data_IF_890734316538
#
_entry.id   IF_890734316538
#
_cell.length_a   1.000
_cell.length_b   1.000
_cell.length_c   1.000
_cell.angle_alpha   90.00
_cell.angle_beta   90.00
_cell.angle_gamma   90.00
#
_symmetry.space_group_name_H-M   'P 1'
#
loop_
_entity.id
_entity.type
_entity.pdbx_description
1 polymer ?
#
# COMPACT_ATOMS: atom_id res chain seq x y z
N UNK A 1 39.92 -2.22 10.95
CA UNK A 1 40.21 -3.52 11.92
C UNK A 1 41.86 -3.87 12.28
N UNK A 2 42.45 -2.89 12.06
CA UNK A 2 43.83 -3.52 11.71
C UNK A 2 44.96 -2.60 12.69
N UNK A 3 44.14 -1.74 13.09
CA UNK A 3 44.46 -0.48 14.47
C UNK A 3 43.80 -0.51 15.83
N UNK A 4 43.96 -1.60 16.00
CA UNK A 4 43.42 -2.08 17.83
C UNK A 4 43.83 -2.94 18.03
N UNK A 5 44.72 -4.56 17.42
CA UNK A 5 45.23 -4.51 17.73
C UNK A 5 46.91 -4.97 18.45
N UNK A 6 47.14 -3.76 17.99
CA UNK A 6 48.82 -3.15 18.13
C UNK A 6 49.00 -2.76 19.61
N UNK A 7 47.51 -2.44 20.11
CA UNK A 7 47.71 -1.84 21.44
C UNK A 7 47.64 -2.76 22.40
N UNK A 8 47.36 -4.19 22.73
CA UNK A 8 47.19 -5.19 23.28
C UNK A 8 48.66 -6.08 23.93
N UNK A 9 50.02 -5.70 22.99
CA UNK A 9 51.19 -6.44 23.22
C UNK A 9 52.20 -5.61 23.93
N UNK A 10 51.82 -4.91 24.46
CA UNK A 10 52.38 -3.39 25.01
C UNK A 10 52.21 -3.34 26.58
N UNK A 11 51.39 -4.09 27.13
CA UNK A 11 50.84 -4.61 28.39
C UNK A 11 51.30 -5.47 29.54
N UNK A 12 52.31 -6.60 28.52
CA UNK A 12 52.58 -7.35 29.53
C UNK A 12 54.04 -7.88 29.54
N UNK A 13 54.73 -7.17 29.85
CA UNK A 13 56.03 -6.88 30.33
C UNK A 13 56.94 -6.40 31.48
N UNK A 14 56.29 -6.29 32.27
CA UNK A 14 57.03 -6.29 33.54
C UNK A 14 57.58 -6.72 34.24
N UNK A 15 59.12 -7.15 34.13
CA UNK A 15 59.26 -8.46 34.69
C UNK A 15 60.60 -8.83 34.58
N UNK A 16 61.56 -7.80 35.54
CA UNK A 16 63.01 -8.61 35.07
C UNK A 16 64.25 -8.52 34.14
N UNK A 17 64.92 -7.86 34.36
CA UNK A 17 66.55 -8.01 34.01
C UNK A 17 67.02 -7.39 32.47
N UNK A 18 67.95 -6.54 32.68
CA UNK A 18 68.86 -6.16 32.13
C UNK A 18 69.85 -7.01 31.23
N UNK A 19 69.92 -7.59 29.90
CA UNK A 19 71.46 -7.46 29.36
C UNK A 19 71.53 -6.57 28.22
N UNK A 20 72.73 -5.68 28.22
CA UNK A 20 73.14 -5.34 27.09
C UNK A 20 73.46 -5.98 25.62
N UNK A 21 73.28 -5.58 24.36
CA UNK A 21 73.73 -6.26 23.44
C UNK A 21 74.12 -4.63 22.44
N UNK A 22 74.89 -4.89 22.00
CA UNK A 22 75.38 -3.55 21.13
C UNK A 22 74.97 -3.11 19.75
N UNK A 23 75.08 -1.56 19.41
CA UNK A 23 74.41 -0.92 18.36
C UNK A 23 75.27 -1.99 16.99
N UNK A 24 74.70 -2.38 16.56
CA UNK A 24 75.07 -2.46 14.99
C UNK A 24 73.85 -2.49 13.98
N UNK A 25 73.53 -1.33 13.11
CA UNK A 25 73.38 -1.05 11.74
C UNK A 25 72.02 -0.79 11.63
N UNK A 26 71.66 0.39 11.86
CA UNK A 26 70.19 1.30 11.50
C UNK A 26 70.39 1.34 10.06
N UNK A 27 71.71 1.53 9.89
CA UNK A 27 72.09 2.32 7.89
C UNK A 27 71.87 1.15 7.22
N UNK A 28 72.17 -0.31 7.89
CA UNK A 28 72.02 -1.06 6.91
C UNK A 28 70.60 -1.80 6.18
N UNK A 29 69.64 -1.63 8.16
CA UNK A 29 68.28 -1.67 8.08
C UNK A 29 67.44 -0.36 7.10
N UNK A 30 67.44 0.70 7.26
CA UNK A 30 67.16 2.17 6.12
C UNK A 30 67.41 1.54 4.66
N UNK A 31 69.14 0.99 4.00
CA UNK A 31 69.13 0.58 3.17
C UNK A 31 68.19 -0.48 2.13
N UNK A 32 68.11 -1.40 3.14
CA UNK A 32 67.11 -2.62 3.09
C UNK A 32 65.92 -2.47 2.93
N UNK A 33 65.05 -1.65 3.58
CA UNK A 33 63.73 -0.85 3.29
C UNK A 33 63.66 0.16 1.97
N UNK A 34 64.91 1.05 1.66
CA UNK A 34 64.63 1.57 0.45
C UNK A 34 64.71 0.86 -1.07
N UNK A 35 65.82 -0.33 -0.44
CA UNK A 35 65.63 -1.31 -1.50
C UNK A 35 64.55 -1.94 -2.46
N UNK A 36 63.69 -2.32 -1.31
CA UNK A 36 62.54 -3.12 -1.29
C UNK A 36 61.40 -2.45 -1.78
N UNK A 37 61.32 -0.99 -1.04
CA UNK A 37 60.81 -0.02 -1.87
C UNK A 37 60.71 0.09 -3.43
N UNK A 38 62.00 0.40 -3.68
CA UNK A 38 62.42 0.80 -5.33
C UNK A 38 62.20 -0.46 -6.04
N UNK A 39 62.31 -2.15 -5.81
CA UNK A 39 61.37 -2.91 -6.41
C UNK A 39 60.99 -3.23 -6.52
N UNK A 40 59.32 -3.02 -5.32
CA UNK A 40 58.21 -2.73 -5.41
C UNK A 40 57.90 -1.67 -6.40
N UNK A 41 58.10 -0.36 -6.38
CA UNK A 41 57.84 0.83 -7.20
C UNK A 41 58.06 0.39 -8.75
N UNK A 42 59.13 0.06 -8.54
CA UNK A 42 59.51 -1.14 -10.26
C UNK A 42 58.57 -1.79 -11.23
N UNK A 43 58.24 -2.59 -9.90
CA UNK A 43 57.74 -3.96 -10.59
C UNK A 43 56.13 -3.71 -10.81
N UNK A 44 55.38 -2.83 -10.29
CA UNK A 44 54.08 -2.06 -10.17
C UNK A 44 54.23 -1.35 -12.05
N UNK A 45 55.10 -0.79 -11.90
CA UNK A 45 55.22 0.03 -13.34
C UNK A 45 55.65 -0.89 -14.90
N UNK A 46 56.38 -2.32 -14.62
CA UNK A 46 56.55 -2.99 -15.52
C UNK A 46 55.02 -4.22 -15.70
N UNK A 47 54.40 -4.09 -14.95
CA UNK A 47 52.81 -4.97 -14.66
C UNK A 47 52.03 -3.88 -15.42
N UNK A 48 52.07 -2.95 -15.27
CA UNK A 48 51.28 -1.59 -16.06
C UNK A 48 51.59 -1.95 -17.86
N UNK A 49 52.49 -2.34 -17.99
CA UNK A 49 52.93 -1.89 -19.66
C UNK A 49 53.03 -3.34 -20.69
N UNK A 50 52.72 -3.99 -20.24
CA UNK A 50 52.63 -5.44 -21.05
C UNK A 50 51.05 -5.77 -21.58
N UNK A 51 50.88 -5.58 -23.05
CA UNK A 51 49.67 -5.85 -24.11
C UNK A 51 49.83 -7.78 -23.98
N UNK A 52 49.67 -8.04 -22.37
CA UNK A 52 49.59 -9.36 -22.39
C UNK A 52 48.47 -9.74 -21.21
N UNK A 53 47.42 -8.88 -21.27
CA UNK A 53 45.92 -9.33 -20.57
C UNK A 53 45.28 -8.84 -21.51
N UNK A 54 44.79 -9.64 -22.84
CA UNK A 54 43.76 -9.13 -23.22
C UNK A 54 42.73 -10.54 -23.49
N UNK A 55 43.36 -11.42 -22.16
CA UNK A 55 41.98 -12.52 -22.04
C UNK A 55 41.38 -12.97 -20.92
N UNK A 56 40.50 -13.29 -20.80
CA UNK A 56 39.79 -13.25 -19.37
C UNK A 56 39.94 -11.89 -18.33
N UNK A 57 38.87 -10.88 -18.84
CA UNK A 57 38.30 -10.11 -17.71
C UNK A 57 36.91 -10.46 -18.36
N UNK A 58 35.96 -10.91 -18.03
CA UNK A 58 34.66 -10.58 -18.44
C UNK A 58 34.38 -9.17 -17.59
N UNK A 59 34.00 -8.18 -18.26
CA UNK A 59 33.63 -7.25 -17.66
C UNK A 59 31.94 -7.73 -16.57
N UNK A 60 31.91 -7.82 -15.50
CA UNK A 60 30.66 -7.78 -14.72
C UNK A 60 30.22 -6.26 -14.75
N UNK A 61 29.56 -5.93 -15.89
CA UNK A 61 28.69 -4.80 -16.16
C UNK A 61 27.76 -5.33 -15.74
N UNK A 62 27.09 -4.69 -14.37
CA UNK A 62 25.81 -4.81 -14.25
C UNK A 62 24.86 -4.77 -15.23
N UNK A 63 24.56 -6.10 -15.05
CA UNK A 63 22.76 -6.00 -15.96
C UNK A 63 21.93 -4.96 -15.57
N UNK A 64 21.80 -4.09 -16.46
CA UNK A 64 20.80 -3.09 -16.39
C UNK A 64 20.04 -3.91 -17.20
N UNK A 65 19.60 -5.08 -16.76
CA UNK A 65 17.92 -5.29 -17.32
C UNK A 65 17.25 -3.97 -17.69
N UNK A 66 17.40 -3.36 -19.17
CA UNK A 66 16.51 -2.80 -19.43
C UNK A 66 15.15 -4.18 -19.44
N UNK A 67 14.11 -3.30 -18.61
CA UNK A 67 13.06 -4.05 -18.06
C UNK A 67 12.42 -4.18 -19.26
N UNK A 68 12.36 -5.13 -19.69
CA UNK A 68 11.83 -5.57 -21.14
C UNK A 68 10.44 -4.92 -20.55
N UNK A 69 9.99 -3.97 -21.16
CA UNK A 69 7.92 -3.50 -21.48
C UNK A 69 7.01 -4.52 -21.54
N UNK A 70 7.34 -5.43 -20.70
CA UNK A 70 5.98 -6.61 -20.50
C UNK A 70 5.33 -6.76 -19.89
N UNK A 71 4.24 -6.42 -20.01
CA UNK A 71 2.91 -5.89 -19.26
C UNK A 71 3.03 -4.65 -18.41
N UNK A 72 2.65 -3.47 -18.96
CA UNK A 72 1.99 -2.66 -18.38
C UNK A 72 1.00 -3.07 -17.37
N UNK A 73 0.77 -2.70 -16.60
CA UNK A 73 -0.42 -2.86 -14.88
C UNK A 73 -1.03 -1.84 -15.74
N UNK A 74 -2.88 -2.14 -15.62
CA UNK A 74 -3.59 -1.62 -16.01
C UNK A 74 -3.69 -0.66 -15.13
N UNK A 75 -3.63 0.72 -15.73
CA UNK A 75 -3.98 1.92 -14.48
C UNK A 75 -5.46 1.86 -14.87
N UNK A 76 -6.62 1.66 -15.31
CA UNK A 76 -7.62 1.57 -14.72
C UNK A 76 -8.30 0.26 -14.59
N UNK A 77 -9.84 0.03 -14.20
CA UNK A 77 -10.70 -1.25 -14.36
C UNK A 77 -11.44 -0.44 -15.11
N UNK A 78 -12.52 -1.76 -15.53
CA UNK A 78 -13.69 -1.14 -16.30
C UNK A 78 -15.05 -1.56 -15.35
N UNK A 79 -15.94 -0.84 -14.28
CA UNK A 79 -16.83 -1.24 -13.69
C UNK A 79 -18.15 -1.72 -14.79
N UNK A 80 -19.07 -2.50 -13.91
CA UNK A 80 -20.16 -2.74 -14.75
C UNK A 80 -21.11 -1.73 -15.47
N UNK A 81 -21.40 -0.76 -15.11
CA UNK A 81 -21.65 0.76 -15.68
C UNK A 81 -20.80 0.76 -17.10
N UNK A 82 -19.99 0.87 -17.24
CA UNK A 82 -18.73 1.11 -18.77
C UNK A 82 -18.05 1.98 -17.90
N UNK A 83 -17.91 2.42 -16.95
CA UNK A 83 -17.26 3.58 -16.33
C UNK A 83 -15.98 2.74 -15.79
N UNK A 84 -14.87 4.02 -16.07
CA UNK A 84 -13.18 4.07 -15.96
C UNK A 84 -12.92 3.65 -14.35
N UNK A 85 -12.51 3.31 -13.21
CA UNK A 85 -11.77 3.46 -12.03
C UNK A 85 -10.31 2.94 -12.28
N UNK A 86 -9.95 4.49 -11.65
CA UNK A 86 -8.26 4.22 -11.69
C UNK A 86 -7.76 3.27 -11.04
N UNK A 87 -6.53 2.34 -11.36
CA UNK A 87 -6.71 0.98 -10.41
C UNK A 87 -5.27 1.92 -9.17
N UNK A 88 -5.30 3.27 -8.76
CA UNK A 88 -4.53 3.42 -7.54
C UNK A 88 -5.08 4.69 -7.24
N UNK A 89 -5.73 5.05 -6.02
CA UNK A 89 -6.29 6.05 -5.32
C UNK A 89 -5.53 6.52 -4.09
N UNK A 90 -5.75 7.25 -3.92
CA UNK A 90 -5.31 8.23 -2.39
C UNK A 90 -6.65 7.77 -1.58
N UNK A 91 -5.85 7.08 -0.76
CA UNK A 91 -6.86 6.70 0.86
C UNK A 91 -6.79 8.00 1.80
N UNK A 92 -7.96 8.33 2.60
CA UNK A 92 -7.84 9.80 3.02
C UNK A 92 -8.25 9.60 3.94
N UNK A 93 -8.29 8.31 5.01
CA UNK A 93 -8.41 7.75 6.14
C UNK A 93 -7.49 8.00 6.98
N UNK A 94 -8.09 8.35 8.30
CA UNK A 94 -6.64 9.37 9.68
C UNK A 94 -6.30 10.02 9.16
N UNK A 95 -6.24 11.27 8.52
CA UNK A 95 -5.47 11.77 7.92
C UNK A 95 -6.09 13.27 8.72
N UNK A 96 -5.37 13.91 9.43
CA UNK A 96 -5.70 15.14 10.43
C UNK A 96 -6.05 15.94 9.75
N UNK A 97 -6.69 16.74 10.39
CA UNK A 97 -7.27 18.27 9.49
C UNK A 97 -6.17 19.24 9.33
N UNK A 98 -5.73 19.94 8.40
CA UNK A 98 -4.83 20.13 7.63
C UNK A 98 -3.99 19.40 6.72
N UNK A 99 -3.95 18.45 7.26
CA UNK A 99 -2.82 17.58 6.62
C UNK A 99 -3.31 16.58 5.21
N UNK A 100 -5.14 16.45 5.27
CA UNK A 100 -5.43 15.54 4.18
C UNK A 100 -5.65 16.66 2.78
N UNK A 101 -5.89 17.91 3.16
CA UNK A 101 -5.83 18.84 1.78
C UNK A 101 -4.21 19.09 0.82
N UNK A 102 -2.92 18.76 1.58
CA UNK A 102 -2.25 18.87 1.29
C UNK A 102 -1.47 17.55 0.62
N UNK A 103 -2.18 16.69 1.14
CA UNK A 103 -1.97 15.26 0.67
C UNK A 103 -3.03 15.08 -0.89
N UNK A 104 -3.81 15.37 -0.78
CA UNK A 104 -4.72 15.59 -1.86
C UNK A 104 -4.52 16.23 -3.51
N UNK A 105 -3.67 17.42 -2.86
CA UNK A 105 -3.19 18.40 -3.94
C UNK A 105 -2.21 17.72 -4.27
N UNK A 106 -1.06 17.31 -3.36
CA UNK A 106 0.20 16.48 -3.67
C UNK A 106 -0.31 15.75 -5.04
N UNK A 107 -1.30 14.22 -4.20
CA UNK A 107 -1.83 12.90 -5.53
C UNK A 107 -2.27 13.79 -7.14
N UNK A 108 -3.23 14.86 -6.78
CA UNK A 108 -3.33 15.35 -7.93
C UNK A 108 -2.34 15.64 -8.82
N UNK A 109 -1.71 16.68 -8.51
CA UNK A 109 -0.68 16.69 -9.25
C UNK A 109 0.79 16.02 -9.69
N UNK A 110 0.69 14.45 -8.53
CA UNK A 110 1.38 13.38 -8.96
C UNK A 110 1.13 12.73 -10.28
N UNK A 111 -0.43 12.77 -10.23
CA UNK A 111 -1.59 12.22 -11.70
C UNK A 111 -2.49 11.15 -11.19
N UNK A 112 -2.62 11.22 -9.76
CA UNK A 112 -3.56 10.78 -9.33
C UNK A 112 -5.01 11.29 -9.99
N UNK A 113 -5.58 10.29 -10.36
CA UNK A 113 -7.22 10.85 -10.65
C UNK A 113 -8.33 10.04 -9.40
N UNK A 114 -7.80 9.35 -8.47
CA UNK A 114 -8.90 8.79 -7.59
C UNK A 114 -8.39 9.08 -6.14
N UNK A 115 -9.76 9.72 -5.44
CA UNK A 115 -9.65 9.75 -4.30
C UNK A 115 -10.32 8.94 -3.39
N UNK A 116 -10.30 8.41 -2.74
CA UNK A 116 -11.01 7.58 -1.55
C UNK A 116 -11.37 8.05 -0.35
N UNK A 117 -12.61 8.52 0.09
CA UNK A 117 -13.00 9.08 1.27
C UNK A 117 -14.15 8.53 1.65
N UNK A 118 -14.68 8.70 3.01
CA UNK A 118 -15.99 8.33 3.55
C UNK A 118 -16.74 9.40 4.29
N UNK A 119 -17.79 9.99 4.68
CA UNK A 119 -18.84 10.63 5.63
C UNK A 119 -17.86 10.03 7.16
N UNK A 120 -17.58 9.62 7.29
CA UNK A 120 -17.32 8.73 8.86
C UNK A 120 -15.93 9.47 8.97
N UNK A 121 -14.85 9.72 8.13
CA UNK A 121 -13.65 10.23 8.28
C UNK A 121 -13.59 11.89 8.42
N UNK A 122 -14.61 12.32 8.30
CA UNK A 122 -14.72 13.78 9.11
C UNK A 122 -13.89 14.34 8.55
N UNK A 123 -13.23 14.88 7.02
CA UNK A 123 -12.18 15.37 6.87
C UNK A 123 -12.97 15.64 5.37
N UNK A 124 -14.36 15.50 4.96
CA UNK A 124 -14.61 15.44 3.22
C UNK A 124 -14.67 16.91 2.72
N UNK A 125 -14.86 17.73 3.48
CA UNK A 125 -15.05 19.36 3.50
C UNK A 125 -13.45 19.72 2.82
N UNK A 126 -12.39 19.54 3.87
CA UNK A 126 -11.12 19.57 3.21
C UNK A 126 -10.48 19.16 2.03
N UNK A 127 -10.93 17.70 1.86
CA UNK A 127 -10.87 17.15 0.71
C UNK A 127 -11.76 17.66 -0.67
N UNK A 128 -12.78 18.39 -0.63
CA UNK A 128 -13.82 19.04 -1.41
C UNK A 128 -13.19 20.71 -1.85
N UNK A 129 -12.03 21.11 -0.70
CA UNK A 129 -11.53 22.49 -0.79
C UNK A 129 -10.44 22.22 -1.74
N UNK A 130 -10.00 21.27 -1.22
CA UNK A 130 -8.11 20.68 -2.21
C UNK A 130 -8.39 19.96 -3.70
N UNK A 131 -9.57 19.74 -3.66
CA UNK A 131 -10.10 19.29 -5.27
C UNK A 131 -9.88 20.49 -6.14
N UNK A 132 -11.30 21.03 -5.58
CA UNK A 132 -10.88 22.77 -6.23
C UNK A 132 -9.95 23.78 -6.13
N UNK A 133 -8.84 23.62 -5.30
CA UNK A 133 -8.19 24.31 -5.69
C UNK A 133 -6.74 23.86 -6.26
N UNK A 134 -6.82 22.50 -6.82
CA UNK A 134 -6.10 21.87 -7.74
C UNK A 134 -6.08 22.49 -9.10
N UNK A 135 -7.13 22.67 -8.73
CA UNK A 135 -7.64 23.61 -10.53
C UNK A 135 -7.78 22.24 -11.55
N UNK A 136 -7.65 21.36 -11.05
CA UNK A 136 -7.59 19.64 -11.82
C UNK A 136 -9.37 19.52 -12.20
N UNK A 137 -10.04 19.54 -13.47
CA UNK A 137 -11.38 19.42 -13.77
C UNK A 137 -12.02 18.33 -13.10
N UNK A 138 -13.73 18.71 -12.42
CA UNK A 138 -14.02 17.41 -11.42
C UNK A 138 -14.17 16.22 -12.20
N UNK A 139 -14.75 16.51 -13.57
CA UNK A 139 -15.12 15.16 -14.71
C UNK A 139 -13.97 14.44 -14.70
N UNK A 140 -12.89 14.73 -14.20
CA UNK A 140 -11.60 14.34 -14.26
C UNK A 140 -11.11 13.12 -13.35
N UNK A 141 -11.69 13.64 -11.99
CA UNK A 141 -11.42 12.80 -10.73
C UNK A 141 -12.67 11.98 -10.65
N UNK A 142 -12.34 10.52 -9.70
CA UNK A 142 -13.01 9.40 -9.25
C UNK A 142 -12.93 9.64 -8.34
N UNK A 143 -14.13 10.51 -7.58
CA UNK A 143 -14.32 10.10 -5.89
C UNK A 143 -15.12 9.20 -5.52
N UNK A 144 -14.30 8.41 -4.71
CA UNK A 144 -15.23 7.46 -3.85
C UNK A 144 -15.81 8.47 -2.45
N UNK A 145 -17.13 8.24 -1.92
CA UNK A 145 -17.29 8.13 -0.37
C UNK A 145 -18.20 6.87 0.20
N UNK A 146 -18.24 6.89 1.47
CA UNK A 146 -18.96 5.84 1.93
C UNK A 146 -20.41 6.25 2.97
N UNK A 147 -21.29 5.65 2.78
CA UNK A 147 -22.24 5.48 3.60
C UNK A 147 -22.12 4.77 4.96
N UNK A 148 -22.41 5.96 5.74
CA UNK A 148 -22.13 5.35 7.58
C UNK A 148 -23.36 4.40 8.40
N UNK A 149 -22.61 3.53 8.87
CA UNK A 149 -23.90 2.48 9.60
C UNK A 149 -25.07 3.20 10.11
N UNK A 150 -24.83 4.59 10.28
CA UNK A 150 -26.12 4.95 11.00
C UNK A 150 -27.30 5.41 9.98
N UNK A 151 -27.07 4.64 9.11
CA UNK A 151 -27.56 6.08 8.11
C UNK A 151 -28.19 4.86 6.87
N UNK A 152 -28.25 3.58 7.30
CA UNK A 152 -28.54 2.76 6.32
C UNK A 152 -30.23 2.49 6.25
N UNK A 153 -31.06 3.30 7.31
CA UNK A 153 -32.53 2.95 6.33
C UNK A 153 -32.81 4.12 5.49
N UNK A 154 -34.02 3.56 4.58
CA UNK A 154 -34.03 4.32 3.33
C UNK A 154 -34.45 5.21 3.16
N UNK A 155 -34.77 5.75 3.65
CA UNK A 155 -35.14 7.47 4.33
C UNK A 155 -34.18 8.15 4.85
N UNK A 156 -32.70 7.37 5.65
CA UNK A 156 -31.71 8.59 5.64
C UNK A 156 -30.66 8.31 5.16
N UNK A 157 -30.87 7.45 3.87
CA UNK A 157 -29.75 7.46 2.62
C UNK A 157 -29.65 8.60 1.99
N UNK A 158 -30.33 9.39 1.71
CA UNK A 158 -30.08 10.67 0.39
C UNK A 158 -29.62 11.57 1.42
N UNK A 159 -30.54 11.68 2.73
CA UNK A 159 -29.61 13.03 3.39
C UNK A 159 -28.21 12.85 3.83
N UNK A 160 -27.91 11.35 3.93
CA UNK A 160 -26.18 11.39 3.90
C UNK A 160 -25.59 11.30 3.22
N UNK A 161 -25.77 11.43 2.02
CA UNK A 161 -25.25 11.31 0.27
C UNK A 161 -25.20 13.17 0.13
N UNK A 162 -26.63 13.91 0.56
CA UNK A 162 -26.32 15.22 -0.04
C UNK A 162 -25.55 15.64 1.63
N UNK A 163 -25.16 15.98 2.49
CA UNK A 163 -24.05 15.83 3.35
C UNK A 163 -22.83 15.74 2.99
N UNK A 164 -22.51 14.46 2.23
CA UNK A 164 -21.39 14.43 1.57
C UNK A 164 -21.05 15.52 0.59
N UNK A 165 -21.98 15.09 -0.41
CA UNK A 165 -21.84 16.02 -2.27
C UNK A 165 -21.66 17.49 -1.38
N UNK A 166 -22.21 18.17 -0.46
CA UNK A 166 -21.92 19.26 -0.04
C UNK A 166 -20.40 19.46 0.58
N UNK A 167 -20.40 18.52 1.08
CA UNK A 167 -18.70 18.77 1.90
C UNK A 167 -17.66 19.07 0.78
N UNK A 168 -18.43 17.75 -0.04
CA UNK A 168 -17.44 17.71 -1.47
C UNK A 168 -17.17 18.79 -2.54
N UNK A 169 -18.23 19.48 -2.73
CA UNK A 169 -18.43 20.63 -3.20
C UNK A 169 -18.83 20.08 -4.84
N UNK A 170 -19.33 19.04 -4.64
CA UNK A 170 -19.90 18.20 -5.79
C UNK A 170 -21.35 17.84 -6.32
N UNK A 171 -21.76 17.91 -7.63
CA UNK A 171 -23.04 17.56 -7.44
C UNK A 171 -23.37 15.99 -7.90
N UNK A 172 -22.33 15.09 -8.15
CA UNK A 172 -22.68 13.53 -7.98
C UNK A 172 -21.45 13.06 -6.92
N UNK A 173 -21.43 11.80 -6.72
CA UNK A 173 -20.05 10.78 -6.82
C UNK A 173 -20.15 9.80 -7.81
N UNK A 174 -18.39 9.67 -7.81
CA UNK A 174 -18.30 8.78 -8.98
C UNK A 174 -18.30 7.06 -8.27
N UNK A 175 -18.41 7.23 -7.13
CA UNK A 175 -18.78 5.22 -6.16
C UNK A 175 -19.23 5.94 -4.59
N UNK A 176 -20.47 5.04 -4.21
CA UNK A 176 -20.56 5.42 -3.05
C UNK A 176 -21.24 4.02 -2.72
N UNK A 177 -20.39 4.04 -1.25
CA UNK A 177 -20.39 2.29 -0.96
C UNK A 177 -21.29 2.41 0.31
N UNK A 178 -22.10 0.92 0.64
CA UNK A 178 -22.67 0.92 1.79
C UNK A 178 -20.78 0.41 3.10
N UNK A 179 -20.31 1.37 4.01
CA UNK A 179 -19.19 1.25 4.34
C UNK A 179 -18.71 -0.07 5.14
N UNK A 180 -19.90 -0.47 5.77
CA UNK A 180 -19.94 -1.94 6.88
C UNK A 180 -21.43 -2.27 6.51
N UNK A 181 -21.42 -3.99 6.34
CA UNK A 181 -22.23 -4.67 6.55
C UNK A 181 -23.67 -4.72 7.69
N UNK A 182 -22.91 -3.52 8.46
CA UNK A 182 -23.53 -3.63 9.89
C UNK A 182 -24.91 -2.29 9.89
N UNK A 183 -25.76 -2.29 10.01
CA UNK A 183 -27.00 -1.48 10.60
C UNK A 183 -26.81 -0.89 11.76
N UNK A 184 -26.93 0.35 12.36
CA UNK A 184 -26.91 1.25 13.21
C UNK A 184 -28.34 1.84 13.50
N UNK A 185 -29.01 1.69 14.44
CA UNK A 185 -29.96 2.46 14.41
C UNK A 185 -29.40 3.96 14.71
N UNK A 186 -30.39 5.38 13.85
CA UNK A 186 -29.86 6.35 14.23
C UNK A 186 -29.74 7.09 15.61
N UNK A 187 -30.47 6.42 16.61
CA UNK A 187 -30.09 6.82 18.02
C UNK A 187 -29.49 6.12 18.67
N UNK A 188 -28.38 6.32 19.63
CA UNK A 188 -27.85 4.90 20.52
C UNK A 188 -29.28 4.60 21.50
N UNK A 189 -28.75 4.21 22.51
CA UNK A 189 -29.79 3.16 23.46
C UNK A 189 -29.49 4.16 24.41
N UNK A 190 -30.71 3.86 25.25
CA UNK A 190 -29.95 4.88 26.51
C UNK A 190 -29.35 4.74 27.47
N UNK A 191 -27.84 4.29 27.30
CA UNK A 191 -27.17 3.63 28.06
C UNK A 191 -26.15 4.42 27.36
N UNK A 192 -26.39 5.35 26.08
CA UNK A 192 -25.54 5.89 25.24
C UNK A 192 -25.30 5.25 24.15
N UNK A 193 -24.61 3.98 24.23
CA UNK A 193 -24.30 2.87 23.28
C UNK A 193 -24.92 2.98 21.92
N UNK A 194 -24.40 2.27 20.96
CA UNK A 194 -24.60 1.36 19.51
C UNK A 194 -25.61 0.72 19.55
N UNK A 195 -26.90 1.22 18.66
CA UNK A 195 -27.74 0.00 18.92
C UNK A 195 -27.28 -0.41 17.38
N UNK A 196 -27.33 -1.69 17.62
CA UNK A 196 -27.78 -2.29 16.16
C UNK A 196 -28.85 -2.88 15.71
N UNK A 197 -29.27 -2.26 14.50
CA UNK A 197 -30.48 -2.64 13.78
C UNK A 197 -30.30 -3.86 12.80
N UNK A 198 -30.92 -4.99 13.96
CA UNK A 198 -30.44 -6.89 13.11
C UNK A 198 -31.42 -6.83 12.17
N UNK A 199 -32.58 -6.17 12.19
CA UNK A 199 -33.14 -6.41 10.40
C UNK A 199 -33.07 -6.27 9.25
N UNK A 200 -32.18 -4.34 9.42
CA UNK A 200 -31.22 -4.29 8.38
C UNK A 200 -30.04 -4.34 7.97
N UNK A 201 -29.12 -5.29 9.32
CA UNK A 201 -27.72 -5.97 9.21
C UNK A 201 -28.04 -6.80 8.77
N UNK A 202 -29.47 -7.90 9.10
CA UNK A 202 -29.57 -9.22 8.10
C UNK A 202 -29.85 -9.04 7.20
N UNK A 203 -30.71 -7.83 6.49
CA UNK A 203 -30.91 -7.60 5.18
C UNK A 203 -31.18 -6.07 4.42
N UNK A 204 -29.80 -5.83 3.50
CA UNK A 204 -29.32 -4.74 3.48
C UNK A 204 -30.00 -4.23 2.21
N UNK A 205 -31.19 -5.11 1.88
CA UNK A 205 -31.22 -4.66 0.34
C UNK A 205 -32.15 -3.97 0.30
N UNK A 206 -33.14 -2.68 1.24
CA UNK A 206 -33.64 -1.58 1.55
C UNK A 206 -32.46 -0.88 1.40
N UNK A 207 -31.36 -0.56 1.70
CA UNK A 207 -30.64 0.20 1.89
C UNK A 207 -30.23 0.16 0.32
N UNK A 208 -29.95 -0.70 -0.21
CA UNK A 208 -29.46 -1.00 -2.01
C UNK A 208 -30.49 -0.58 -2.95
N UNK A 209 -31.41 -0.68 -2.64
CA UNK A 209 -32.16 -0.23 -3.48
C UNK A 209 -32.77 0.56 -3.39
N UNK A 210 -32.25 1.87 -1.91
CA UNK A 210 -32.04 3.49 -1.78
C UNK A 210 -30.89 3.74 -2.68
N UNK A 211 -29.86 3.36 -2.89
CA UNK A 211 -28.84 3.62 -3.37
C UNK A 211 -29.09 3.36 -5.08
N UNK A 212 -29.77 2.32 -5.55
CA UNK A 212 -30.31 2.03 -6.74
C UNK A 212 -31.35 3.78 -7.58
N UNK A 213 -32.28 4.23 -6.49
CA UNK A 213 -32.79 5.23 -7.21
C UNK A 213 -31.77 6.32 -6.83
N UNK A 214 -31.33 6.53 -6.05
CA UNK A 214 -30.15 7.64 -6.24
C UNK A 214 -29.00 7.77 -7.47
N UNK A 215 -28.75 6.46 -8.09
CA UNK A 215 -28.41 6.53 -9.03
C UNK A 215 -29.09 6.48 -10.26
N UNK A 216 -30.35 6.49 -10.39
CA UNK A 216 -31.40 6.60 -11.14
C UNK A 216 -31.41 8.60 -11.27
N UNK A 217 -31.08 9.08 -10.14
CA UNK A 217 -31.34 10.24 -9.86
C UNK A 217 -30.39 11.45 -9.99
N UNK A 218 -28.90 10.61 -10.90
CA UNK A 218 -27.25 10.85 -11.32
C UNK A 218 -26.75 11.54 -9.70
N UNK A 219 -27.36 11.30 -8.92
CA UNK A 219 -26.02 12.06 -7.52
C UNK A 219 -25.01 10.92 -7.24
N UNK A 220 -25.16 9.53 -8.09
CA UNK A 220 -24.19 9.00 -8.07
C UNK A 220 -23.97 8.25 -9.39
N UNK A 221 -23.04 7.58 -9.77
CA UNK A 221 -22.34 6.69 -11.22
C UNK A 221 -22.31 5.47 -10.62
N UNK A 222 -21.52 5.26 -9.83
CA UNK A 222 -21.58 3.64 -9.48
C UNK A 222 -22.04 3.18 -7.90
N UNK A 223 -22.37 2.04 -7.32
CA UNK A 223 -22.56 1.85 -6.14
C UNK A 223 -21.58 0.46 -6.22
N UNK A 224 -21.34 0.40 -4.15
CA UNK A 224 -20.47 -0.43 -4.48
C UNK A 224 -20.78 -0.56 -2.71
N UNK A 225 -20.02 -2.13 -2.29
CA UNK A 225 -20.04 -2.42 -1.32
C UNK A 225 -18.53 -2.46 -0.77
N UNK A 226 -18.14 -1.86 1.22
CA UNK A 226 -17.38 -2.18 1.78
C UNK A 226 -17.84 -3.34 2.91
N UNK A 227 -16.39 -4.21 3.02
CA UNK A 227 -16.43 -5.09 4.26
C UNK A 227 -17.27 -6.08 4.29
N UNK A 228 -17.78 -6.79 3.07
CA UNK A 228 -18.58 -7.57 2.42
C UNK A 228 -17.86 -9.18 2.63
N UNK A 229 -17.80 -9.89 3.11
CA UNK A 229 -17.50 -11.60 3.19
C UNK A 229 -18.37 -12.16 2.15
N UNK A 230 -17.66 -13.26 1.51
CA UNK A 230 -18.74 -14.01 0.29
C UNK A 230 -20.28 -14.03 0.86
N UNK A 231 -20.87 -14.78 1.68
CA UNK A 231 -22.09 -14.97 2.94
C UNK A 231 -22.57 -13.57 2.42
N UNK A 232 -22.02 -12.39 2.66
CA UNK A 232 -23.24 -11.41 2.94
C UNK A 232 -23.36 -10.39 1.26
N UNK A 233 -22.02 -11.10 0.66
CA UNK A 233 -22.08 -10.62 -1.09
C UNK A 233 -23.58 -11.41 -1.53
N UNK A 234 -23.53 -12.73 -0.94
CA UNK A 234 -24.58 -13.58 -1.66
C UNK A 234 -25.99 -13.44 -1.22
N UNK A 235 -26.13 -12.66 -0.08
CA UNK A 235 -27.19 -12.47 0.79
C UNK A 235 -27.84 -11.20 -0.10
N UNK A 236 -26.86 -10.41 -0.42
CA UNK A 236 -27.11 -8.92 -1.22
C UNK A 236 -28.15 -9.24 -2.16
N UNK A 237 -26.89 -9.80 -3.24
CA UNK A 237 -27.18 -10.13 -4.94
C UNK A 237 -27.93 -11.50 -5.04
N UNK A 238 -28.51 -12.07 -4.37
CA UNK A 238 -29.74 -13.24 -4.04
C UNK A 238 -31.08 -12.10 -4.53
N UNK A 239 -31.22 -11.35 -4.24
CA UNK A 239 -32.07 -10.35 -4.26
C UNK A 239 -31.92 -9.75 -5.88
N UNK A 240 -33.44 -9.19 -6.67
CA UNK A 240 -33.39 -8.75 -7.78
C UNK A 240 -32.72 -6.84 -8.20
N UNK A 241 -31.75 -6.68 -7.80
CA UNK A 241 -31.12 -5.59 -8.18
C UNK A 241 -31.07 -5.32 -9.58
N UNK A 242 -31.09 -4.14 -9.76
CA UNK A 242 -31.32 -3.17 -10.95
C UNK A 242 -29.55 -2.91 -11.34
N UNK A 243 -28.93 -2.38 -10.43
CA UNK A 243 -27.51 -2.26 -10.62
C UNK A 243 -26.78 -3.44 -9.51
N UNK A 244 -25.61 -3.90 -10.29
CA UNK A 244 -25.01 -4.49 -9.65
C UNK A 244 -23.89 -3.87 -8.72
N UNK A 245 -23.54 -4.68 -7.67
CA UNK A 245 -22.22 -3.48 -6.71
C UNK A 245 -21.01 -3.42 -7.96
N UNK A 246 -20.59 -2.88 -7.83
CA UNK A 246 -19.32 -2.27 -9.04
C UNK A 246 -18.01 -2.65 -8.18
N UNK A 247 -18.13 -2.48 -6.98
CA UNK A 247 -16.86 -3.20 -6.35
C UNK A 247 -16.96 -3.37 -4.98
N UNK A 248 -16.09 -4.35 -4.09
CA UNK A 248 -16.08 -4.56 -2.48
C UNK A 248 -15.05 -4.03 -2.17
N UNK A 249 -15.38 -3.15 -1.33
CA UNK A 249 -13.84 -2.33 -0.72
C UNK A 249 -13.28 -3.23 0.63
N UNK A 250 -11.62 -3.69 0.69
CA UNK A 250 -11.77 -5.15 1.69
C UNK A 250 -10.46 -4.96 2.34
N UNK A 251 -9.96 -5.37 3.75
CA UNK A 251 -8.58 -5.47 3.67
C UNK A 251 -7.92 -6.03 2.88
N UNK A 252 -6.77 -5.87 2.53
CA UNK A 252 -6.11 -6.80 1.80
C UNK A 252 -4.54 -6.63 1.57
N UNK A 253 -3.94 -7.31 2.19
CA UNK A 253 -2.48 -7.02 2.85
C UNK A 253 -1.68 -8.23 2.28
N UNK A 254 -0.07 -7.99 2.59
CA UNK A 254 0.51 -9.10 2.71
C UNK A 254 0.08 -10.27 3.69
N UNK A 255 -0.63 -9.54 4.78
CA UNK A 255 -0.80 -10.07 6.42
C UNK A 255 -2.31 -10.67 6.32
N UNK A 256 -3.45 -10.05 5.46
CA UNK A 256 -4.05 -10.51 5.04
C UNK A 256 -4.94 -10.88 3.54
N UNK A 257 -4.31 -12.13 2.48
CA UNK A 257 -4.05 -11.74 1.79
C UNK A 257 -5.50 -12.29 0.80
N UNK A 258 -6.49 -12.93 1.38
CA UNK A 258 -7.93 -12.98 1.43
C UNK A 258 -7.59 -14.27 -0.27
N UNK A 259 -7.34 -14.48 -0.12
CA UNK A 259 -7.12 -15.94 -1.45
C UNK A 259 -8.42 -16.33 -1.81
N UNK A 260 -9.63 -16.66 -1.21
CA UNK A 260 -10.60 -16.80 -1.42
C UNK A 260 -11.57 -16.07 -1.71
N UNK A 261 -11.82 -14.67 -0.63
CA UNK A 261 -12.34 -13.66 -1.79
C UNK A 261 -12.01 -13.31 -2.97
N UNK A 262 -10.81 -13.26 -3.16
CA UNK A 262 -10.29 -12.82 -4.72
C UNK A 262 -10.97 -13.99 -5.33
N UNK A 263 -10.62 -15.29 -4.98
CA UNK A 263 -10.92 -15.99 -6.59
C UNK A 263 -12.04 -15.97 -6.50
N UNK A 264 -12.99 -15.75 -5.50
CA UNK A 264 -14.76 -16.09 -5.68
C UNK A 264 -14.95 -15.19 -6.51
N UNK A 265 -14.49 -13.45 -6.29
CA UNK A 265 -14.76 -12.11 -6.65
C UNK A 265 -14.65 -12.12 -8.24
N UNK A 266 -12.91 -12.71 -8.41
CA UNK A 266 -12.70 -12.42 -9.78
C UNK A 266 -13.96 -13.58 -10.54
N UNK A 267 -14.28 -14.86 -9.89
CA UNK A 267 -15.22 -15.77 -10.63
C UNK A 267 -16.70 -15.46 -11.28
N UNK A 268 -16.91 -13.87 -10.19
CA UNK A 268 -18.29 -13.32 -10.37
C UNK A 268 -18.04 -12.28 -11.15
N UNK A 269 -16.97 -12.04 -11.56
CA UNK A 269 -17.21 -10.59 -11.96
C UNK A 269 -17.20 -8.84 -11.06
N UNK A 270 -16.57 -9.47 -10.13
CA UNK A 270 -16.75 -8.54 -8.50
C UNK A 270 -15.31 -7.91 -8.76
N UNK A 271 -15.02 -6.35 -8.94
CA UNK A 271 -13.55 -5.97 -9.00
C UNK A 271 -13.53 -5.85 -7.19
N UNK A 272 -12.61 -5.63 -6.06
CA UNK A 272 -12.08 -5.72 -5.19
C UNK A 272 -11.09 -4.25 -5.02
N UNK A 273 -11.52 -3.68 -4.23
CA UNK A 273 -10.20 -2.52 -3.96
C UNK A 273 -9.69 -2.38 -2.46
N UNK A 274 -8.15 -2.74 -2.74
CA UNK A 274 -7.35 -2.85 -1.39
C UNK A 274 -7.30 -1.41 -0.20
N UNK A 275 -8.21 -1.61 0.33
CA UNK A 275 -7.69 -0.93 1.61
C UNK A 275 -6.51 -1.26 2.45
N UNK A 276 -5.66 -0.62 3.31
CA UNK A 276 -4.64 -0.80 4.18
C UNK A 276 -3.35 -1.99 3.35
N UNK A 277 -3.17 -1.81 1.83
CA UNK A 277 -2.30 -2.20 0.79
C UNK A 277 -1.25 -2.78 1.36
N UNK A 278 -0.63 -2.01 2.50
CA UNK A 278 1.02 -1.73 2.79
C UNK A 278 0.68 -2.89 4.58
N UNK A 279 -0.75 -2.62 5.29
CA UNK A 279 -1.09 -3.37 6.34
C UNK A 279 -1.69 -1.95 6.89
N UNK A 280 -1.30 -2.01 8.47
CA UNK A 280 -2.51 -1.42 9.27
C UNK A 280 -1.16 -0.39 9.50
N UNK A 281 -1.54 1.14 9.86
CA UNK A 281 -0.43 1.40 10.44
C UNK A 281 0.55 1.16 11.51
N UNK A 282 0.10 0.29 12.34
CA UNK A 282 0.87 -0.73 12.77
C UNK A 282 1.87 -2.35 12.49
N UNK A 283 1.45 -2.09 10.97
CA UNK A 283 1.92 -2.89 10.21
C UNK A 283 3.30 -2.50 8.95
N UNK A 284 2.61 -1.53 8.51
CA UNK A 284 3.67 -0.92 7.52
C UNK A 284 5.07 -1.03 7.74
N UNK A 285 5.32 -0.93 9.10
CA UNK A 285 7.38 -1.30 9.22
C UNK A 285 7.51 -3.03 8.85
N UNK A 286 6.50 -3.60 9.48
CA UNK A 286 6.66 -5.24 8.85
C UNK A 286 6.58 -5.66 7.94
N UNK A 287 5.51 -5.10 6.97
CA UNK A 287 5.38 -5.29 5.52
C UNK A 287 6.52 -4.68 5.03
N UNK A 288 6.49 -4.12 4.65
CA UNK A 288 7.80 -3.16 4.30
C UNK A 288 9.19 -4.38 4.80
N UNK A 289 9.29 -4.88 5.56
CA UNK A 289 10.18 -5.62 5.98
C UNK A 289 10.42 -7.24 5.75
N UNK A 290 9.07 -7.55 5.33
CA UNK A 290 9.28 -9.16 4.44
C UNK A 290 10.46 -9.37 4.53
N UNK A 291 11.29 -10.56 4.03
CA UNK A 291 12.20 -11.07 3.21
C UNK A 291 12.37 -10.73 1.60
N UNK A 292 11.08 -11.38 1.13
CA UNK A 292 10.92 -11.15 -0.05
C UNK A 292 10.26 -9.75 -0.55
N UNK A 293 9.63 -9.08 0.03
CA UNK A 293 9.50 -7.72 -0.38
C UNK A 293 10.92 -7.36 -0.43
N UNK A 294 12.03 -7.20 0.36
CA UNK A 294 13.01 -6.24 0.38
C UNK A 294 13.56 -7.10 -0.40
N UNK A 295 13.76 -8.31 -0.90
CA UNK A 295 14.80 -9.15 -2.26
C UNK A 295 14.20 -8.44 -3.31
N UNK A 296 12.72 -8.76 -3.26
CA UNK A 296 12.06 -7.99 -4.69
C UNK A 296 12.40 -6.90 -5.13
N UNK A 297 12.16 -5.86 -4.26
CA UNK A 297 12.57 -4.21 -4.39
C UNK A 297 13.57 -4.21 -4.70
N UNK A 298 14.82 -5.15 -3.73
CA UNK A 298 16.29 -4.76 -4.36
C UNK A 298 16.64 -5.12 -5.89
N UNK A 299 16.16 -6.40 -6.04
CA UNK A 299 16.07 -6.88 -7.52
C UNK A 299 15.80 -6.31 -8.63
N UNK A 300 14.62 -5.45 -8.31
CA UNK A 300 13.91 -4.52 -9.34
C UNK A 300 14.21 -3.01 -9.48
N UNK A 301 14.96 -2.76 -8.55
CA UNK A 301 15.55 -1.30 -7.75
C UNK A 301 14.37 -0.21 -7.37
N UNK A 302 13.16 -0.76 -6.94
CA UNK A 302 11.97 0.11 -6.80
C UNK A 302 12.20 -0.31 -4.84
N UNK A 303 11.13 0.79 -4.60
CA UNK A 303 10.38 0.67 -3.09
C UNK A 303 10.01 -0.46 -2.52
N UNK A 304 9.91 -1.28 -1.00
CA UNK A 304 9.05 -1.80 -1.04
C UNK A 304 7.90 -1.61 -0.52
N UNK A 305 7.17 -0.28 -0.98
CA UNK A 305 5.59 -0.23 -0.91
C UNK A 305 5.45 -0.08 -2.20
N UNK A 306 6.10 0.03 -3.13
CA UNK A 306 5.88 -0.03 -4.63
C UNK A 306 5.26 -1.30 -4.82
N UNK A 307 6.50 -2.60 -4.37
CA UNK A 307 6.09 -4.12 -4.20
C UNK A 307 5.05 -4.78 -3.96
N UNK A 308 4.47 -4.07 -2.38
CA UNK A 308 3.13 -4.51 -2.40
C UNK A 308 2.21 -3.81 -3.06
N UNK A 309 2.01 -2.41 -3.19
CA UNK A 309 1.45 -2.00 -3.97
C UNK A 309 1.04 -2.32 -5.79
N UNK A 310 1.75 -2.40 -6.11
CA UNK A 310 1.88 -3.43 -7.83
C UNK A 310 1.57 -4.61 -7.85
N UNK A 311 2.29 -5.12 -6.87
CA UNK A 311 1.63 -6.90 -6.44
C UNK A 311 -0.06 -6.75 -6.36
N UNK A 312 -0.63 -5.69 -5.51
CA UNK A 312 -2.31 -5.69 -5.48
C UNK A 312 -2.95 -5.43 -6.90
N UNK A 313 -2.49 -4.29 -7.42
CA UNK A 313 -2.54 -4.18 -8.91
C UNK A 313 -2.48 -5.44 -9.71
N UNK A 314 -1.72 -5.89 -9.84
CA UNK A 314 -1.27 -7.14 -10.57
C UNK A 314 -2.22 -8.20 -10.10
N UNK A 315 -2.66 -8.68 -9.01
CA UNK A 315 -4.05 -9.24 -8.24
C UNK A 315 -5.05 -9.10 -9.26
N UNK A 316 -4.99 -7.75 -9.76
CA UNK A 316 -6.61 -6.95 -10.15
C UNK A 316 -7.45 -6.91 -9.66
N UNK A 317 -6.90 -6.09 -8.72
CA UNK A 317 -7.47 -5.06 -7.24
C UNK A 317 -7.02 -3.48 -7.34
N UNK A 318 -8.07 -2.71 -7.00
CA UNK A 318 -7.77 -1.04 -7.02
C UNK A 318 -7.08 -1.09 -5.57
N UNK A 319 -6.03 0.15 -5.45
CA UNK A 319 -5.27 -0.15 -4.31
C UNK A 319 -5.21 1.66 -4.01
N UNK A 320 -5.26 0.89 -2.47
CA UNK A 320 -5.46 2.86 -1.69
C UNK A 320 -4.81 3.56 -0.82
N UNK A 321 -3.47 3.26 -1.03
CA UNK A 321 -2.52 3.31 -0.36
C UNK A 321 -2.23 4.92 0.35
N UNK A 322 -2.75 4.73 1.35
CA UNK A 322 -2.85 6.32 2.46
C UNK A 322 -1.49 6.99 2.72
N UNK A 323 -1.07 8.08 2.50
CA UNK A 323 -0.26 8.56 3.30
C UNK A 323 -0.43 10.21 2.94
N UNK A 324 0.13 11.41 4.34
CA UNK A 324 -0.25 12.77 3.81
C UNK A 324 1.41 13.18 3.69
N UNK A 325 2.39 12.27 3.67
CA UNK A 325 4.16 12.74 3.13
C UNK A 325 4.40 12.97 1.70
N UNK A 326 4.39 13.81 1.72
CA UNK A 326 4.49 14.40 -0.05
C UNK A 326 5.39 13.55 -0.70
N UNK A 327 6.55 12.87 -0.57
CA UNK A 327 6.99 12.06 -1.45
C UNK A 327 7.02 10.47 -1.29
N UNK A 328 6.48 10.10 -0.31
CA UNK A 328 5.65 8.79 0.19
C UNK A 328 4.01 8.72 -1.16
N UNK A 329 3.80 9.87 -1.05
CA UNK A 329 2.17 10.09 -2.29
C UNK A 329 2.69 9.82 -2.93
N UNK A 330 3.66 10.69 -3.86
CA UNK A 330 4.29 10.68 -5.14
C UNK A 330 4.92 9.32 -5.69
N UNK A 331 5.94 8.38 -4.72
CA UNK A 331 6.43 7.20 -4.53
C UNK A 331 5.46 6.03 -5.04
N UNK A 332 4.04 6.18 -3.76
CA UNK A 332 2.66 5.25 -4.08
C UNK A 332 2.42 5.17 -5.46
N UNK A 333 2.42 6.38 -6.19
CA UNK A 333 1.75 6.11 -7.38
C UNK A 333 2.17 5.36 -8.59
N UNK A 334 3.50 4.88 -8.13
CA UNK A 334 4.13 4.76 -9.42
C UNK A 334 4.13 2.97 -9.23
N UNK A 335 3.74 2.33 -10.37
CA UNK A 335 3.56 0.91 -10.18
C UNK A 335 4.11 0.42 -11.26
N UNK A 336 4.61 -1.02 -10.87
CA UNK A 336 5.75 -1.86 -11.46
C UNK A 336 5.34 -3.02 -12.00
N UNK A 337 5.16 -3.74 -13.02
CA UNK A 337 5.13 -4.73 -13.28
C UNK A 337 5.84 -6.12 -12.48
N UNK A 338 5.57 -7.06 -11.87
CA UNK A 338 6.34 -7.97 -11.16
C UNK A 338 6.84 -8.95 -11.68
N UNK A 339 8.23 -9.38 -12.24
CA UNK A 339 8.24 -10.40 -12.82
C UNK A 339 7.41 -11.73 -12.31
N UNK A 340 7.02 -12.90 -13.13
CA UNK A 340 5.84 -13.64 -12.86
C UNK A 340 6.80 -14.41 -11.93
N UNK A 341 7.65 -14.75 -11.82
CA UNK A 341 8.72 -15.48 -10.57
C UNK A 341 8.41 -14.35 -9.41
N UNK A 342 8.97 -12.95 -9.23
CA UNK A 342 8.62 -12.49 -8.01
C UNK A 342 7.26 -12.59 -7.53
N UNK A 343 6.50 -12.51 -8.68
CA UNK A 343 4.79 -12.23 -8.25
C UNK A 343 4.84 -13.81 -7.48
N UNK A 344 5.23 -14.99 -8.24
CA UNK A 344 4.48 -16.33 -7.33
C UNK A 344 5.25 -16.32 -6.07
N UNK A 345 6.79 -15.70 -6.25
CA UNK A 345 6.98 -15.62 -4.62
C UNK A 345 6.29 -15.05 -3.34
N UNK A 346 5.76 -13.90 -3.92
CA UNK A 346 5.50 -13.29 -2.51
C UNK A 346 3.85 -13.27 -2.67
N UNK A 347 3.11 -13.84 -3.38
CA UNK A 347 1.72 -14.93 -3.43
C UNK A 347 2.00 -16.16 -2.42
N UNK A 348 3.28 -16.59 -2.79
CA UNK A 348 3.16 -17.87 -1.51
C UNK A 348 3.35 -17.40 -0.13
N UNK A 349 4.68 -16.73 0.04
CA UNK A 349 4.76 -15.92 0.82
C UNK A 349 3.60 -15.73 1.80
N UNK A 350 2.36 -14.99 1.70
CA UNK A 350 2.04 -14.16 2.00
C UNK A 350 0.45 -14.85 1.84
N UNK A 351 1.11 -16.45 1.42
CA UNK A 351 -0.60 -17.41 2.03
C UNK A 351 0.16 -18.20 2.84
N UNK A 352 1.49 -18.38 3.69
CA UNK A 352 1.89 -19.44 3.96
C UNK A 352 1.71 -19.23 5.30
N UNK A 353 1.39 -17.71 6.28
CA UNK A 353 0.97 -17.34 6.94
C UNK A 353 -0.64 -17.61 7.43
N UNK A 354 -0.86 -17.68 8.62
CA UNK A 354 -2.74 -17.80 9.08
C UNK A 354 -2.75 -16.32 8.63
N UNK A 355 -4.16 -16.29 8.00
CA UNK A 355 -4.86 -13.99 7.71
C UNK A 355 -4.61 -13.71 9.12
N UNK A 356 -4.32 -12.35 9.20
CA UNK A 356 -4.14 -11.37 10.53
C UNK A 356 -4.93 -10.61 9.55
N UNK A 357 -6.63 -10.04 10.34
CA UNK A 357 -6.91 -9.01 10.38
C UNK A 357 -6.68 -8.39 11.31
N UNK A 358 -6.69 -6.33 11.05
CA UNK A 358 -6.03 -6.05 11.70
C UNK A 358 -7.76 -4.67 11.75
N UNK A 359 -8.35 -4.65 11.01
CA UNK A 359 -9.67 -4.31 10.86
C UNK A 359 -11.01 -4.86 11.28
N UNK A 360 -11.30 -5.39 12.23
CA UNK A 360 -12.55 -6.12 12.80
C UNK A 360 -12.91 -5.34 14.16
N UNK A 361 -14.18 -4.75 13.76
CA UNK A 361 -15.10 -3.81 14.52
C UNK A 361 -15.83 -4.50 15.75
N UNK A 362 -15.72 -5.80 15.42
CA UNK A 362 -16.81 -6.54 15.71
C UNK A 362 -17.52 -6.41 17.46
N UNK A 363 -16.02 -6.72 17.99
CA UNK A 363 -15.80 -6.83 19.57
C UNK A 363 -16.05 -4.85 19.77
N UNK A 364 -15.82 -4.34 19.19
CA UNK A 364 -16.24 -2.75 20.06
C UNK A 364 -17.05 -2.10 19.04
N UNK A 365 -18.36 -2.81 18.64
CA UNK A 365 -19.72 -2.73 18.34
C UNK A 365 -20.34 -3.60 19.27
N UNK A 366 -19.67 -4.11 20.36
CA UNK A 366 -20.62 -5.15 20.99
C UNK A 366 -21.64 -6.45 20.34
N UNK A 367 -21.14 -6.69 19.40
CA UNK A 367 -21.42 -7.51 18.24
C UNK A 367 -21.16 -9.28 19.38
N UNK A 368 -22.23 -10.08 18.83
CA UNK A 368 -21.55 -11.12 19.76
C UNK A 368 -21.53 -12.38 18.56
N UNK A 369 -21.10 -12.10 17.62
CA UNK A 369 -20.57 -12.37 16.36
C UNK A 369 -18.81 -11.99 15.15
N UNK A 370 -18.39 -12.45 14.85
CA UNK A 370 -17.51 -11.64 14.29
C UNK A 370 -17.88 -11.55 12.95
N UNK A 371 -17.79 -10.40 12.33
CA UNK A 371 -18.68 -10.09 11.23
C UNK A 371 -18.25 -10.69 9.75
N UNK A 372 -16.90 -11.13 10.40
CA UNK A 372 -16.15 -11.75 9.21
C UNK A 372 -16.19 -13.12 9.06
N UNK A 373 -16.93 -14.12 10.34
CA UNK A 373 -17.22 -15.40 9.90
C UNK A 373 -18.08 -15.81 9.17
N UNK A 374 -18.07 -16.69 8.28
CA UNK A 374 -19.24 -17.56 7.38
C UNK A 374 -20.39 -18.01 7.81
#
# INVERSE_FOLDING_TARGET
MVMSLAYQLLADAEGTERKQRPRQNIFVRLLCVMALGYVTFTGLRTLSSSKLWSGIRKPCHGIQRNFTKGANLPSHYTLPSGDRIPSVALGVWQASKGEVGNAVKTALKAGYRHIDGAWIYRNEEEVGQAIKDSGVPRDQIFITSKLWNNFHSPEDVEAALDDSLSKLDTEYLDLYLIHWPIAFKKNPGSDGKTVIDENLTANPYPTWQKLEELVGKGKIKNIGISNFNIRRIQNLTSNPLKVKPAVNQVELSFWNPQSELLKWSKENGLLLEAYSPLGSTQQVKESLNVPEVKQIAKQLGITPAQVLISWHVQRGTVVLPKSVTPSRVEENFQVFALPSESFKQLENAAVSHPPFRVVNPSKAWGLDYDIFDD
#
